data_IF_885184925706
#
_entry.id   IF_885184925706
#
_cell.length_a   1.000
_cell.length_b   1.000
_cell.length_c   1.000
_cell.angle_alpha   90.00
_cell.angle_beta   90.00
_cell.angle_gamma   90.00
#
_symmetry.space_group_name_H-M   'P 1'
#
loop_
_entity.id
_entity.type
_entity.pdbx_description
1 polymer ?
#
# COMPACT_ATOMS: atom_id res chain seq x y z
N UNK A 1 15.87 -12.80 -51.62
CA UNK A 1 15.03 -13.93 -52.41
C UNK A 1 14.29 -14.17 -51.33
N UNK A 2 13.10 -13.34 -51.57
CA UNK A 2 12.21 -13.97 -52.55
C UNK A 2 11.02 -14.71 -51.95
N UNK A 3 10.13 -15.24 -51.41
CA UNK A 3 8.69 -15.09 -52.03
C UNK A 3 7.36 -14.72 -50.39
N UNK A 4 6.33 -13.72 -50.90
CA UNK A 4 5.28 -13.13 -51.57
C UNK A 4 4.61 -14.73 -52.41
N UNK A 5 3.39 -14.70 -51.30
CA UNK A 5 1.98 -14.64 -52.38
C UNK A 5 1.06 -13.97 -51.47
N UNK A 6 0.08 -13.08 -51.87
CA UNK A 6 -1.29 -12.91 -52.04
C UNK A 6 -2.27 -13.48 -52.32
N UNK A 7 -3.25 -13.98 -51.89
CA UNK A 7 -4.72 -13.24 -52.61
C UNK A 7 -5.64 -13.41 -52.04
N UNK A 8 -6.90 -12.64 -52.49
CA UNK A 8 -7.77 -11.48 -52.36
C UNK A 8 -8.71 -12.61 -52.65
N UNK A 9 -10.33 -12.54 -51.91
CA UNK A 9 -11.55 -12.49 -52.73
C UNK A 9 -12.93 -11.57 -52.58
N UNK A 10 -13.15 -11.13 -53.09
CA UNK A 10 -14.46 -10.22 -53.34
C UNK A 10 -15.38 -10.40 -53.92
N UNK A 11 -16.77 -10.62 -53.46
CA UNK A 11 -18.08 -10.61 -53.91
C UNK A 11 -19.35 -9.66 -52.86
N UNK A 12 -19.76 -8.66 -53.46
CA UNK A 12 -20.64 -7.47 -53.16
C UNK A 12 -21.88 -8.66 -53.99
N UNK A 13 -23.45 -8.37 -53.52
CA UNK A 13 -24.19 -7.88 -54.53
C UNK A 13 -25.15 -9.02 -53.93
N UNK A 14 -26.55 -8.31 -53.27
CA UNK A 14 -27.89 -7.56 -54.46
C UNK A 14 -28.69 -7.51 -53.14
N UNK A 15 -29.34 -6.38 -53.00
CA UNK A 15 -30.57 -5.56 -52.82
C UNK A 15 -31.88 -5.89 -53.64
N UNK A 16 -32.78 -6.08 -53.13
CA UNK A 16 -34.09 -6.40 -53.91
C UNK A 16 -35.01 -5.37 -52.32
N UNK A 17 -35.46 -4.66 -53.40
CA UNK A 17 -36.82 -3.56 -52.85
C UNK A 17 -37.89 -3.50 -53.41
N UNK A 18 -39.15 -3.80 -53.04
CA UNK A 18 -40.57 -3.10 -53.47
C UNK A 18 -41.29 -2.77 -52.42
N UNK A 19 -41.54 -1.73 -53.18
CA UNK A 19 -42.70 -0.58 -52.77
C UNK A 19 -43.84 -1.03 -53.54
N UNK A 20 -44.96 -0.78 -52.67
CA UNK A 20 -46.13 -0.16 -53.53
C UNK A 20 -47.50 -0.86 -52.63
N UNK A 21 -48.54 -0.31 -52.31
CA UNK A 21 -49.54 0.91 -51.75
C UNK A 21 -50.20 1.23 -51.78
N UNK A 22 -50.81 2.07 -50.40
CA UNK A 22 -52.25 2.55 -50.57
C UNK A 22 -53.61 1.87 -50.43
N UNK A 23 -54.08 1.75 -48.92
CA UNK A 23 -55.30 2.69 -48.90
C UNK A 23 -55.84 2.97 -47.73
N UNK A 24 -56.32 4.00 -47.40
CA UNK A 24 -57.02 4.49 -46.38
C UNK A 24 -58.36 4.39 -46.24
N UNK A 25 -58.75 3.76 -44.61
CA UNK A 25 -60.18 3.94 -44.29
C UNK A 25 -60.00 4.33 -42.49
N UNK A 26 -60.52 5.45 -42.12
CA UNK A 26 -60.44 5.79 -40.58
C UNK A 26 -61.76 5.23 -40.11
N UNK A 27 -61.16 4.73 -38.74
CA UNK A 27 -62.74 4.51 -37.96
C UNK A 27 -62.34 4.31 -36.79
N UNK A 28 -62.78 5.16 -35.44
CA UNK A 28 -62.34 5.32 -34.32
C UNK A 28 -62.63 4.19 -33.34
N UNK A 29 -62.26 4.38 -32.12
CA UNK A 29 -62.12 4.38 -30.60
C UNK A 29 -61.51 2.86 -30.17
N UNK A 30 -60.66 3.13 -29.34
CA UNK A 30 -60.59 2.81 -27.86
C UNK A 30 -58.98 3.14 -27.29
N UNK A 31 -58.86 3.76 -26.08
CA UNK A 31 -58.02 4.35 -25.62
C UNK A 31 -57.95 2.87 -24.59
N UNK A 32 -57.00 2.19 -24.24
CA UNK A 32 -56.68 1.66 -22.92
C UNK A 32 -55.60 1.36 -22.79
N UNK A 33 -55.16 2.44 -22.23
CA UNK A 33 -53.46 2.44 -21.74
C UNK A 33 -53.55 1.34 -20.85
N UNK A 34 -52.48 0.57 -21.09
CA UNK A 34 -51.90 -0.34 -20.43
C UNK A 34 -50.40 0.48 -20.18
N UNK A 35 -51.03 0.97 -18.56
CA UNK A 35 -49.52 1.73 -17.61
C UNK A 35 -48.92 0.42 -17.34
N UNK A 36 -47.47 0.21 -17.89
CA UNK A 36 -46.53 -0.38 -17.74
C UNK A 36 -45.69 0.10 -16.70
N UNK A 37 -46.25 0.04 -14.95
CA UNK A 37 -45.28 0.42 -14.23
C UNK A 37 -44.13 0.12 -13.90
N UNK A 38 -43.14 0.36 -14.61
CA UNK A 38 -42.13 0.23 -14.32
C UNK A 38 -41.34 0.71 -12.73
N UNK A 39 -41.66 -0.37 -11.39
CA UNK A 39 -40.80 0.09 -10.76
C UNK A 39 -39.39 0.43 -10.78
N UNK A 40 -39.26 1.60 -11.20
CA UNK A 40 -37.63 1.98 -10.86
C UNK A 40 -37.57 1.87 -9.05
N UNK A 41 -36.86 0.98 -8.81
CA UNK A 41 -36.49 0.80 -7.28
C UNK A 41 -35.33 0.88 -7.65
N UNK A 42 -34.80 1.48 -7.86
CA UNK A 42 -33.08 1.33 -7.97
C UNK A 42 -32.59 3.25 -6.56
N UNK A 43 -32.49 2.68 -5.51
CA UNK A 43 -32.21 3.95 -4.34
C UNK A 43 -30.59 4.11 -5.04
N UNK A 44 -30.75 4.92 -5.92
CA UNK A 44 -29.10 5.85 -5.93
C UNK A 44 -28.74 6.82 -4.98
N UNK A 45 -28.34 6.25 -3.90
CA UNK A 45 -27.68 7.13 -2.63
C UNK A 45 -27.15 8.02 -3.33
N UNK A 46 -27.71 9.02 -3.56
CA UNK A 46 -26.89 10.44 -4.16
C UNK A 46 -26.23 10.50 -2.95
N UNK A 47 -24.66 10.66 -3.39
CA UNK A 47 -23.21 10.38 -2.79
C UNK A 47 -23.54 12.01 -2.10
N UNK A 48 -23.11 12.66 -0.92
CA UNK A 48 -22.75 13.65 -0.64
C UNK A 48 -21.69 14.54 -1.31
N UNK A 49 -22.30 15.42 -1.69
CA UNK A 49 -21.62 16.73 -2.51
C UNK A 49 -19.78 16.91 -1.47
N UNK A 50 -20.65 16.89 -0.67
CA UNK A 50 -19.14 17.13 0.23
C UNK A 50 -18.73 16.21 1.11
N UNK A 51 -17.89 15.73 1.69
CA UNK A 51 -17.34 14.60 3.28
C UNK A 51 -16.20 14.94 3.90
N UNK A 52 -16.14 13.94 4.87
CA UNK A 52 -15.61 14.76 6.22
C UNK A 52 -14.41 14.31 5.79
N UNK A 53 -13.16 15.27 6.12
CA UNK A 53 -11.98 14.86 6.00
C UNK A 53 -11.05 15.44 7.02
N UNK A 54 -9.86 14.79 7.20
CA UNK A 54 -8.89 15.35 8.14
C UNK A 54 -7.68 15.82 6.83
N UNK A 55 -7.64 16.98 7.06
CA UNK A 55 -6.87 17.68 5.91
C UNK A 55 -5.53 18.77 6.68
N UNK A 56 -4.00 19.07 5.62
CA UNK A 56 -3.76 20.04 5.81
C UNK A 56 -3.59 21.18 5.05
N UNK A 57 -3.77 22.55 5.79
CA UNK A 57 -3.61 23.79 4.75
C UNK A 57 -2.08 24.28 4.24
N UNK A 58 -1.24 23.80 5.14
CA UNK A 58 0.21 24.00 4.85
C UNK A 58 0.52 22.79 5.86
N UNK A 59 2.73 23.05 5.43
CA UNK A 59 3.16 21.99 5.91
C UNK A 59 3.69 22.39 7.38
N UNK A 60 3.87 21.50 8.68
CA UNK A 60 4.04 21.76 9.84
C UNK A 60 4.06 20.57 10.86
N UNK A 61 4.27 20.66 11.87
CA UNK A 61 3.73 20.19 13.14
C UNK A 61 2.80 19.45 13.35
N UNK A 62 2.25 18.84 13.95
CA UNK A 62 1.12 17.81 14.17
C UNK A 62 -0.09 19.24 14.59
N UNK A 63 -0.17 20.15 14.86
CA UNK A 63 -0.46 21.48 14.95
C UNK A 63 -1.63 21.96 13.57
N UNK A 64 -1.57 21.58 12.10
CA UNK A 64 -1.42 21.65 11.02
C UNK A 64 -2.66 21.04 10.62
N UNK A 65 -3.04 19.49 11.28
CA UNK A 65 -4.18 19.00 11.00
C UNK A 65 -5.51 19.65 11.56
N UNK A 66 -6.13 19.75 10.58
CA UNK A 66 -7.99 19.88 10.36
C UNK A 66 -8.77 19.31 10.09
N UNK A 67 -9.53 18.96 10.83
CA UNK A 67 -10.71 18.42 10.17
C UNK A 67 -12.11 19.29 9.51
N UNK A 68 -12.46 18.63 8.49
CA UNK A 68 -13.16 19.45 7.23
C UNK A 68 -14.47 18.73 6.82
N UNK A 69 -15.92 19.17 7.27
CA UNK A 69 -16.72 18.17 6.78
C UNK A 69 -17.36 18.65 5.33
N UNK A 70 -16.52 19.62 4.51
CA UNK A 70 -16.91 20.84 3.79
C UNK A 70 -15.88 20.43 2.35
N UNK A 71 -15.40 19.22 2.41
CA UNK A 71 -14.20 18.71 1.24
C UNK A 71 -15.37 18.24 0.40
N UNK A 72 -15.19 18.98 -0.87
CA UNK A 72 -15.72 18.08 -2.29
C UNK A 72 -15.62 16.44 -2.04
N UNK A 73 -16.42 15.86 -1.74
CA UNK A 73 -16.72 14.36 -2.41
C UNK A 73 -15.70 13.95 -4.15
N UNK A 74 -14.75 13.08 -4.09
CA UNK A 74 -14.23 12.87 -5.21
C UNK A 74 -14.75 11.82 -6.41
N UNK A 75 -14.62 13.09 -7.72
CA UNK A 75 -15.90 12.31 -8.54
C UNK A 75 -14.80 11.40 -9.69
N UNK A 76 -15.36 10.30 -9.90
CA UNK A 76 -14.34 9.54 -10.58
C UNK A 76 -13.95 10.24 -12.16
N UNK A 77 -12.91 10.72 -12.43
CA UNK A 77 -12.16 11.28 -13.59
C UNK A 77 -11.83 10.53 -14.47
N UNK A 78 -11.01 9.34 -13.98
CA UNK A 78 -10.53 8.11 -15.58
C UNK A 78 -11.87 7.30 -15.00
N UNK A 79 -11.75 6.36 -16.40
CA UNK A 79 -12.15 5.08 -16.87
C UNK A 79 -12.05 4.07 -16.39
N UNK A 80 -10.79 4.20 -15.61
CA UNK A 80 -10.06 3.08 -14.82
C UNK A 80 -10.23 2.91 -12.89
N UNK A 81 -10.60 4.35 -12.68
CA UNK A 81 -11.23 4.53 -11.26
C UNK A 81 -12.11 4.04 -10.49
N UNK A 82 -11.82 3.57 -9.33
CA UNK A 82 -12.86 3.41 -8.76
C UNK A 82 -12.42 4.43 -6.94
N UNK A 83 -13.97 4.45 -6.71
CA UNK A 83 -14.51 5.44 -5.77
C UNK A 83 -15.37 4.55 -4.60
N UNK A 84 -14.43 4.52 -3.24
CA UNK A 84 -13.86 3.80 -2.07
C UNK A 84 -14.66 4.19 -0.92
N UNK A 85 -15.42 4.17 -0.08
CA UNK A 85 -16.06 4.56 1.03
C UNK A 85 -14.95 3.99 2.32
N UNK A 86 -13.90 4.94 2.67
CA UNK A 86 -12.86 4.30 3.84
C UNK A 86 -13.98 4.32 5.16
N UNK A 87 -13.98 2.50 5.17
CA UNK A 87 -14.32 1.97 6.87
C UNK A 87 -12.86 2.61 7.46
N UNK A 88 -11.57 2.36 7.21
CA UNK A 88 -10.53 2.55 8.37
C UNK A 88 -9.35 2.69 6.80
N UNK A 89 -8.61 3.07 7.81
CA UNK A 89 -7.12 3.87 7.55
C UNK A 89 -6.03 3.66 8.69
N UNK A 90 -4.66 3.68 7.36
CA UNK A 90 -3.56 3.44 9.00
C UNK A 90 -2.57 4.46 8.59
N UNK A 91 -1.84 4.56 9.55
CA UNK A 91 -1.08 5.74 9.44
C UNK A 91 0.49 4.74 9.33
N UNK A 92 1.31 5.47 8.46
CA UNK A 92 2.54 5.46 8.20
C UNK A 92 3.70 6.79 8.85
N UNK A 93 4.73 6.37 9.16
CA UNK A 93 6.04 7.24 8.80
C UNK A 93 5.89 8.66 7.94
N UNK A 94 5.63 7.92 6.84
CA UNK A 94 5.58 8.79 5.69
C UNK A 94 4.39 9.70 5.91
N UNK A 95 3.16 9.37 6.72
CA UNK A 95 2.43 10.64 6.61
C UNK A 95 2.99 11.90 7.50
N UNK A 96 3.49 11.18 8.41
CA UNK A 96 3.78 12.22 9.91
C UNK A 96 5.17 13.20 9.06
N UNK A 97 5.99 12.78 8.09
CA UNK A 97 6.86 13.48 7.30
C UNK A 97 6.23 14.30 6.09
N UNK A 98 5.64 13.59 5.28
CA UNK A 98 4.72 14.38 4.51
C UNK A 98 4.01 15.89 5.08
N UNK A 99 3.24 15.66 6.19
CA UNK A 99 2.87 16.63 6.97
C UNK A 99 3.89 17.65 7.41
N UNK A 100 5.25 17.33 7.49
CA UNK A 100 6.44 18.24 7.79
C UNK A 100 6.71 18.73 6.41
N UNK A 101 6.38 18.86 5.12
CA UNK A 101 6.76 18.89 4.23
C UNK A 101 8.09 17.82 3.18
N UNK A 102 7.99 16.97 3.62
CA UNK A 102 8.99 15.70 3.58
C UNK A 102 8.23 15.12 2.02
N UNK A 103 9.16 15.36 0.69
CA UNK A 103 9.22 14.59 -0.71
C UNK A 103 8.01 16.33 -1.29
N UNK A 104 7.86 17.05 -0.50
CA UNK A 104 6.97 17.87 -1.24
C UNK A 104 7.03 19.01 -2.38
N UNK A 105 8.69 18.58 -3.01
CA UNK A 105 8.88 19.26 -4.68
C UNK A 105 8.84 18.38 -5.06
N UNK A 106 9.20 16.78 -5.08
CA UNK A 106 9.05 15.73 -5.94
C UNK A 106 7.35 14.70 -5.96
N UNK A 107 6.61 14.79 -5.14
CA UNK A 107 5.55 14.61 -5.12
C UNK A 107 4.76 15.58 -5.92
N UNK A 108 5.08 16.82 -5.48
CA UNK A 108 3.95 17.87 -6.25
C UNK A 108 4.23 17.96 -8.21
N UNK A 109 5.75 17.48 -8.57
CA UNK A 109 6.05 17.01 -9.91
C UNK A 109 5.46 15.43 -10.63
N UNK A 110 4.53 14.86 -9.52
CA UNK A 110 4.33 13.89 -10.00
C UNK A 110 2.10 13.88 -9.75
N UNK A 111 2.03 14.93 -8.86
CA UNK A 111 0.63 15.37 -8.73
C UNK A 111 0.52 16.13 -10.49
N UNK A 112 1.02 16.85 -10.27
CA UNK A 112 0.86 18.26 -11.64
C UNK A 112 2.53 18.29 -12.70
N UNK A 113 2.68 17.01 -13.44
CA UNK A 113 3.74 17.09 -14.33
C UNK A 113 3.69 18.06 -15.21
N UNK A 114 2.28 18.71 -15.81
CA UNK A 114 2.60 19.81 -16.84
C UNK A 114 2.40 21.33 -15.79
N UNK A 115 2.15 21.31 -14.75
CA UNK A 115 2.19 22.62 -14.01
C UNK A 115 3.09 23.07 -13.39
N UNK A 116 4.43 22.64 -13.67
CA UNK A 116 6.08 23.15 -13.92
C UNK A 116 5.96 25.02 -13.58
N UNK A 117 4.63 25.40 -14.65
CA UNK A 117 4.84 26.37 -14.58
C UNK A 117 3.19 27.50 -13.96
N UNK A 118 2.91 26.73 -12.97
CA UNK A 118 1.51 27.10 -12.77
C UNK A 118 1.58 27.16 -10.92
N UNK A 119 1.41 28.18 -10.30
CA UNK A 119 1.17 28.38 -8.89
C UNK A 119 0.56 27.60 -8.35
N UNK A 120 0.09 26.37 -8.43
CA UNK A 120 -1.06 25.60 -8.10
C UNK A 120 -0.44 25.24 -6.20
N UNK A 121 -1.59 24.94 -5.74
CA UNK A 121 -1.44 25.05 -3.91
C UNK A 121 -1.82 22.93 -4.15
N UNK A 122 -1.14 22.28 -3.69
CA UNK A 122 -1.62 20.92 -3.39
C UNK A 122 -2.41 20.95 -2.09
N UNK A 123 -2.73 21.99 -1.39
CA UNK A 123 -3.39 22.43 -0.05
C UNK A 123 -4.77 22.61 -0.74
N UNK A 124 -6.00 21.79 -0.31
CA UNK A 124 -6.22 21.65 0.98
C UNK A 124 -5.25 19.67 0.85
N UNK A 125 -4.56 19.04 1.26
CA UNK A 125 -3.94 18.20 1.20
C UNK A 125 -4.71 17.13 2.28
N UNK A 126 -4.45 15.75 1.69
CA UNK A 126 -5.25 14.55 2.83
C UNK A 126 -4.73 13.83 2.82
N UNK A 127 -3.89 13.44 4.16
CA UNK A 127 -2.85 12.44 4.34
C UNK A 127 -3.37 11.14 4.56
N UNK A 128 -3.04 9.77 4.75
CA UNK A 128 -3.27 8.37 5.12
C UNK A 128 -2.65 7.61 3.78
N UNK A 129 -2.05 6.89 3.61
CA UNK A 129 -1.39 5.84 2.94
C UNK A 129 -2.14 4.43 2.91
N UNK A 130 -2.81 3.42 3.56
CA UNK A 130 -3.95 2.86 3.48
C UNK A 130 -5.05 2.63 3.57
N UNK A 131 -5.97 2.16 2.83
CA UNK A 131 -7.37 1.99 2.92
C UNK A 131 -8.01 0.65 3.23
N UNK A 132 -8.96 0.47 4.00
CA UNK A 132 -9.39 -0.31 3.81
C UNK A 132 -11.31 -0.25 3.75
N UNK A 133 -11.89 -0.91 2.74
CA UNK A 133 -13.41 -0.01 2.39
C UNK A 133 -14.36 -0.79 1.65
N UNK A 134 -15.11 -0.04 1.54
CA UNK A 134 -16.37 -0.59 0.82
C UNK A 134 -16.27 0.24 -1.12
N UNK A 135 -16.37 -0.62 -2.26
CA UNK A 135 -16.06 -0.11 -3.60
C UNK A 135 -18.01 0.92 -3.67
N UNK A 136 -17.76 1.70 -3.69
CA UNK A 136 -19.29 2.65 -4.16
C UNK A 136 -19.59 3.46 -5.68
N UNK A 137 -18.62 3.37 -5.64
CA UNK A 137 -18.64 4.42 -7.83
C UNK A 137 -17.51 2.92 -8.51
N UNK A 138 -17.46 3.01 -9.56
CA UNK A 138 -16.42 2.58 -10.52
C UNK A 138 -16.95 3.16 -12.08
N UNK A 139 -15.45 3.50 -12.72
CA UNK A 139 -15.53 4.54 -14.24
C UNK A 139 -15.60 3.12 -15.18
N UNK A 140 -15.95 3.66 -16.13
CA UNK A 140 -16.86 2.86 -17.46
C UNK A 140 -15.89 1.48 -18.09
N UNK A 141 -14.26 1.69 -17.38
CA UNK A 141 -13.57 0.61 -17.79
C UNK A 141 -12.94 -0.40 -17.11
N UNK A 142 -13.30 0.05 -15.30
CA UNK A 142 -13.53 -0.88 -14.34
C UNK A 142 -13.98 -2.26 -14.76
N UNK A 143 -13.49 -3.16 -14.68
CA UNK A 143 -13.87 -5.09 -14.69
C UNK A 143 -13.96 -5.92 -13.67
N UNK A 144 -12.86 -5.76 -12.95
CA UNK A 144 -12.75 -6.42 -11.52
C UNK A 144 -13.69 -5.93 -10.45
N UNK A 145 -14.00 -5.14 -10.07
CA UNK A 145 -14.81 -4.33 -9.35
C UNK A 145 -16.31 -3.73 -9.64
N UNK A 146 -17.61 -4.54 -9.02
CA UNK A 146 -18.65 -3.44 -9.05
C UNK A 146 -19.02 -2.50 -7.96
N UNK A 147 -19.55 -1.59 -8.02
CA UNK A 147 -19.98 -0.72 -6.56
C UNK A 147 -21.28 -1.80 -5.95
N UNK A 148 -20.96 -2.07 -4.53
CA UNK A 148 -21.99 -2.03 -3.24
C UNK A 148 -21.29 -2.69 -2.06
N UNK A 149 -21.92 -2.99 -1.11
CA UNK A 149 -21.50 -3.38 0.37
C UNK A 149 -20.78 -4.55 0.13
N UNK A 150 -21.24 -5.50 -1.22
CA UNK A 150 -20.40 -6.82 -0.65
C UNK A 150 -18.98 -6.52 -1.30
N UNK A 151 -18.92 -5.70 -2.07
CA UNK A 151 -17.15 -5.73 -2.94
C UNK A 151 -16.43 -4.75 -1.49
N UNK A 152 -16.12 -4.98 -0.82
CA UNK A 152 -14.99 -4.93 0.26
C UNK A 152 -13.57 -4.59 -0.12
N UNK A 153 -12.62 -3.89 -0.14
CA UNK A 153 -11.21 -3.66 -0.89
C UNK A 153 -10.82 -3.20 0.13
N UNK A 154 -9.10 -3.57 -0.29
CA UNK A 154 -8.20 -2.41 0.43
C UNK A 154 -6.92 -1.95 -0.29
N UNK A 155 -6.36 -1.09 -0.01
CA UNK A 155 -5.23 -0.35 -1.15
C UNK A 155 -4.08 0.13 -0.49
N UNK A 156 -3.35 0.49 -1.23
CA UNK A 156 -1.98 1.52 -0.90
C UNK A 156 -2.41 2.48 -1.64
N UNK A 157 -2.72 3.89 -0.86
CA UNK A 157 -3.11 4.69 -1.95
C UNK A 157 -1.06 5.77 -2.22
N UNK A 158 -0.91 5.86 -3.39
CA UNK A 158 0.41 6.46 -3.77
C UNK A 158 0.06 7.96 -2.76
N UNK A 159 1.43 7.88 -2.87
CA UNK A 159 2.09 9.48 -1.54
C UNK A 159 1.36 10.75 -2.74
N UNK A 160 1.45 11.03 -4.23
CA UNK A 160 1.13 11.77 -4.91
C UNK A 160 -0.52 11.90 -5.24
N UNK A 161 -1.03 10.85 -4.28
CA UNK A 161 -2.74 11.40 -4.56
C UNK A 161 -3.13 11.83 -3.01
N UNK A 162 -4.55 12.06 -3.25
CA UNK A 162 -5.37 12.88 -2.18
C UNK A 162 -5.44 11.21 -1.56
N UNK A 163 -5.24 11.49 -0.03
CA UNK A 163 -5.42 10.30 0.93
C UNK A 163 -6.57 9.73 1.18
N UNK A 164 -6.39 9.04 2.51
CA UNK A 164 -7.40 7.52 3.06
C UNK A 164 -8.20 8.28 4.56
N UNK A 165 -7.60 9.39 4.66
CA UNK A 165 -8.01 10.50 6.23
C UNK A 165 -8.99 11.02 5.54
N UNK A 166 -10.40 10.14 5.04
CA UNK A 166 -11.17 11.05 4.62
C UNK A 166 -12.37 9.86 4.31
N UNK A 167 -13.96 10.31 4.41
CA UNK A 167 -14.55 9.21 4.03
C UNK A 167 -14.88 8.76 2.56
N UNK A 168 -14.18 9.16 1.87
CA UNK A 168 -14.15 8.80 0.37
C UNK A 168 -12.92 9.09 -0.41
N UNK A 169 -12.33 7.61 -1.11
CA UNK A 169 -10.93 8.38 -1.76
C UNK A 169 -11.48 7.81 -2.97
N UNK A 170 -10.33 7.90 -3.97
CA UNK A 170 -10.79 7.72 -5.66
C UNK A 170 -9.13 6.49 -5.56
N UNK A 171 -9.18 5.94 -6.25
CA UNK A 171 -7.89 4.95 -6.84
C UNK A 171 -8.07 4.39 -8.20
N UNK A 172 -6.89 4.17 -8.79
CA UNK A 172 -7.40 3.51 -10.18
C UNK A 172 -7.31 1.63 -9.85
N UNK A 173 -8.02 1.35 -10.84
CA UNK A 173 -8.40 -0.22 -10.22
C UNK A 173 -7.24 -1.07 -10.25
N UNK A 174 -5.94 -1.20 -10.96
CA UNK A 174 -4.67 -1.74 -10.48
C UNK A 174 -4.23 -1.55 -9.32
N UNK A 175 -4.83 -0.61 -8.62
CA UNK A 175 -4.00 -0.30 -7.06
C UNK A 175 -4.86 -0.84 -5.96
N UNK A 176 -5.98 -1.29 -6.59
CA UNK A 176 -7.27 -1.73 -5.91
C UNK A 176 -6.97 -3.39 -5.77
N UNK A 177 -7.64 -3.94 -4.50
CA UNK A 177 -7.15 -5.31 -4.03
C UNK A 177 -8.95 -6.09 -3.48
N UNK A 178 -9.14 -7.32 -3.59
CA UNK A 178 -10.07 -7.56 -2.85
C UNK A 178 -9.38 -7.60 -1.28
N UNK A 179 -10.10 -7.27 -0.42
CA UNK A 179 -9.62 -7.22 0.94
C UNK A 179 -10.28 -8.93 2.01
N UNK A 180 -8.94 -9.35 2.54
CA UNK A 180 -8.98 -10.53 3.00
C UNK A 180 -10.71 -11.04 3.65
N UNK A 181 -11.09 -11.98 3.55
CA UNK A 181 -12.29 -12.67 3.99
C UNK A 181 -12.13 -12.31 5.63
N UNK A 182 -10.93 -12.84 6.20
CA UNK A 182 -11.17 -13.45 7.71
C UNK A 182 -10.71 -12.27 8.33
N UNK A 183 -10.71 -11.01 7.54
CA UNK A 183 -10.10 -9.62 8.44
C UNK A 183 -11.19 -8.89 8.77
N UNK A 184 -11.18 -7.74 9.67
CA UNK A 184 -12.05 -6.86 10.30
C UNK A 184 -11.15 -5.78 8.85
N UNK A 185 -12.39 -4.57 9.07
CA UNK A 185 -11.52 -3.49 8.17
C UNK A 185 -10.57 -2.96 8.67
N UNK A 186 -10.69 -2.59 10.07
CA UNK A 186 -9.29 -2.46 11.19
C UNK A 186 -8.59 -2.95 10.66
N UNK A 187 -8.25 -3.83 10.76
CA UNK A 187 -7.02 -5.15 10.88
C UNK A 187 -6.74 -4.92 9.78
N UNK A 188 -7.53 -5.09 8.02
CA UNK A 188 -6.97 -5.37 6.73
C UNK A 188 -6.25 -3.83 6.34
N UNK A 189 -6.94 -2.46 7.22
CA UNK A 189 -6.07 -1.20 6.60
C UNK A 189 -4.75 -0.68 7.51
N UNK A 190 -4.27 -1.98 8.93
CA UNK A 190 -2.68 -2.01 9.01
C UNK A 190 -1.99 -2.86 7.62
N UNK A 191 -2.47 -3.35 6.64
CA UNK A 191 -1.58 -3.89 5.90
C UNK A 191 -1.12 -3.47 4.56
N UNK A 192 -1.47 -2.96 3.85
CA UNK A 192 -1.60 -2.61 2.23
C UNK A 192 -0.81 -2.13 1.87
N UNK A 193 0.33 -0.39 2.45
CA UNK A 193 1.54 0.66 2.39
C UNK A 193 2.90 -0.49 2.96
N UNK A 194 2.55 -1.16 3.96
CA UNK A 194 3.64 -2.07 4.27
C UNK A 194 3.94 -2.85 3.18
N UNK A 195 2.69 -3.68 3.48
CA UNK A 195 2.71 -5.30 2.78
C UNK A 195 3.55 -4.57 0.98
N UNK A 196 3.33 -3.89 0.09
CA UNK A 196 3.23 -3.21 -1.37
C UNK A 196 4.38 -2.91 -1.13
N UNK A 197 5.11 -1.79 -0.25
CA UNK A 197 6.86 -1.37 -0.07
C UNK A 197 7.94 -2.73 0.34
N UNK A 198 7.58 -4.06 1.07
CA UNK A 198 8.12 -4.78 1.07
C UNK A 198 8.35 -5.41 0.23
N UNK A 199 7.08 -6.27 -0.31
CA UNK A 199 6.92 -6.74 -1.90
C UNK A 199 7.53 -5.83 -3.09
N UNK A 200 7.43 -4.90 -3.17
CA UNK A 200 8.45 -4.10 -4.16
C UNK A 200 10.01 -4.06 -3.93
N UNK A 201 10.27 -3.77 -2.74
CA UNK A 201 11.34 -4.24 -2.18
C UNK A 201 12.34 -5.90 -2.13
N UNK A 202 11.36 -7.05 -2.07
CA UNK A 202 11.79 -7.99 -2.19
C UNK A 202 11.65 -8.64 -3.28
N UNK A 203 10.88 -8.53 -4.27
CA UNK A 203 10.46 -8.57 -5.71
C UNK A 203 11.07 -7.81 -6.78
N UNK A 204 10.91 -6.49 -6.28
CA UNK A 204 11.69 -5.76 -7.76
C UNK A 204 12.82 -5.03 -7.30
N UNK A 205 13.17 -4.68 -6.41
CA UNK A 205 14.82 -4.97 -6.10
C UNK A 205 15.21 -5.98 -5.57
N UNK A 206 15.32 -6.53 -4.31
CA UNK A 206 15.75 -7.86 -4.33
C UNK A 206 15.76 -9.13 -4.98
N UNK A 207 14.60 -9.24 -6.07
CA UNK A 207 15.00 -10.09 -7.51
C UNK A 207 13.88 -11.61 -6.32
N UNK A 208 13.68 -11.23 -5.84
CA UNK A 208 13.06 -12.80 -4.50
C UNK A 208 11.48 -12.26 -5.13
N UNK A 209 11.48 -13.87 -5.58
CA UNK A 209 10.04 -14.35 -5.50
C UNK A 209 9.68 -15.76 -4.85
N UNK A 210 8.96 -16.32 -4.83
CA UNK A 210 7.87 -17.48 -4.02
C UNK A 210 9.32 -19.06 -4.48
N UNK A 211 9.34 -18.68 -5.91
CA UNK A 211 10.06 -19.88 -5.90
C UNK A 211 11.60 -19.98 -6.28
N UNK A 212 12.16 -19.25 -6.13
CA UNK A 212 13.66 -19.02 -5.74
C UNK A 212 14.02 -18.83 -3.84
N UNK A 213 12.92 -18.12 -3.56
CA UNK A 213 13.23 -18.27 -1.96
C UNK A 213 13.31 -19.85 -1.25
N UNK A 214 12.57 -20.35 -2.23
CA UNK A 214 12.90 -22.47 -1.44
C UNK A 214 13.88 -23.00 -2.27
N UNK A 215 14.69 -21.89 -3.33
CA UNK A 215 15.65 -23.31 -3.78
C UNK A 215 16.94 -22.75 -2.88
N UNK A 216 17.38 -24.18 -3.18
CA UNK A 216 18.63 -24.71 -2.35
C UNK A 216 19.62 -24.71 -3.27
N UNK A 217 20.11 -23.17 -3.07
CA UNK A 217 21.48 -22.50 -3.85
C UNK A 217 22.42 -23.28 -3.06
N UNK A 218 23.43 -24.28 -3.62
CA UNK A 218 25.02 -24.70 -3.10
C UNK A 218 25.02 -24.84 -1.67
N UNK A 219 24.48 -26.13 -1.32
CA UNK A 219 24.68 -26.41 0.00
C UNK A 219 24.00 -26.20 1.47
N UNK A 220 23.62 -24.99 1.02
CA UNK A 220 22.42 -24.15 2.04
C UNK A 220 21.32 -24.79 2.08
N UNK A 221 20.05 -25.03 3.17
CA UNK A 221 18.60 -25.48 2.97
C UNK A 221 17.80 -24.50 2.47
N UNK A 222 17.95 -22.90 2.87
CA UNK A 222 17.29 -21.82 2.29
C UNK A 222 18.17 -20.21 1.93
N UNK A 223 17.36 -19.76 1.41
CA UNK A 223 18.02 -18.14 1.37
C UNK A 223 18.10 -17.29 2.57
N UNK A 224 19.00 -16.92 3.29
CA UNK A 224 18.96 -16.63 4.06
C UNK A 224 18.97 -14.92 4.58
N UNK A 225 18.00 -13.99 5.44
CA UNK A 225 17.44 -12.59 5.11
C UNK A 225 18.05 -12.06 6.11
N UNK A 226 18.65 -11.13 6.23
CA UNK A 226 18.41 -10.18 7.86
C UNK A 226 17.75 -8.98 7.56
N UNK A 227 17.24 -8.48 8.41
CA UNK A 227 16.37 -7.35 8.30
C UNK A 227 16.47 -6.33 10.34
N UNK A 228 16.02 -5.67 10.22
CA UNK A 228 15.62 -4.86 11.61
C UNK A 228 13.94 -4.94 11.85
N UNK A 229 13.64 -5.14 13.05
CA UNK A 229 12.24 -5.13 13.36
C UNK A 229 11.61 -3.83 13.12
N UNK A 230 10.74 -4.04 11.98
CA UNK A 230 9.44 -2.76 11.63
C UNK A 230 8.51 -2.77 11.62
N UNK A 231 7.32 -1.97 11.65
CA UNK A 231 6.27 -1.81 11.41
C UNK A 231 5.54 -3.13 10.73
N UNK A 232 6.64 -3.31 9.49
CA UNK A 232 6.49 -3.69 7.82
C UNK A 232 6.15 -4.90 7.80
N UNK A 233 7.04 -5.78 8.79
CA UNK A 233 6.31 -7.26 8.77
C UNK A 233 6.23 -8.06 7.74
N UNK A 234 7.27 -7.69 6.71
CA UNK A 234 7.93 -8.86 6.12
C UNK A 234 8.41 -10.13 5.82
N UNK A 235 8.62 -10.39 7.37
CA UNK A 235 9.27 -11.91 7.56
C UNK A 235 8.41 -12.55 7.28
N UNK A 236 6.91 -12.46 7.86
CA UNK A 236 5.69 -13.25 7.52
C UNK A 236 5.91 -13.88 5.80
N UNK A 237 5.83 -12.88 4.96
CA UNK A 237 6.07 -12.98 4.00
C UNK A 237 7.06 -13.93 3.15
N UNK A 238 8.14 -13.95 3.66
CA UNK A 238 9.59 -14.47 3.33
C UNK A 238 9.41 -15.92 3.86
N UNK A 239 8.52 -15.95 5.03
CA UNK A 239 8.38 -17.65 5.75
C UNK A 239 7.77 -18.10 5.01
N UNK A 240 6.50 -17.26 4.84
CA UNK A 240 5.69 -18.35 3.33
C UNK A 240 5.94 -18.23 2.47
N UNK A 241 7.30 -17.76 1.66
CA UNK A 241 8.23 -17.87 1.00
C UNK A 241 9.34 -19.36 1.11
N UNK A 242 9.36 -19.63 2.34
CA UNK A 242 10.51 -20.60 2.97
C UNK A 242 11.61 -20.38 3.20
N UNK A 243 11.86 -18.92 3.20
CA UNK A 243 13.07 -18.17 3.59
C UNK A 243 13.48 -18.55 5.11
N UNK A 244 14.85 -18.44 5.47
CA UNK A 244 15.44 -18.26 6.69
C UNK A 244 14.94 -16.55 7.08
N UNK A 245 14.79 -15.77 8.11
CA UNK A 245 14.83 -14.60 8.48
C UNK A 245 15.37 -14.49 9.99
N UNK A 246 16.71 -14.11 10.01
CA UNK A 246 16.87 -13.31 11.03
C UNK A 246 16.82 -12.20 11.03
N UNK A 247 16.25 -11.67 12.35
CA UNK A 247 15.67 -10.18 13.07
C UNK A 247 16.58 -9.86 13.75
N UNK A 248 16.66 -8.57 13.42
CA UNK A 248 17.50 -7.16 15.02
C UNK A 248 16.34 -6.49 15.52
N UNK A 249 15.73 -6.76 16.91
CA UNK A 249 14.68 -5.96 17.25
C UNK A 249 15.44 -5.64 18.91
N UNK A 250 14.09 -5.17 19.52
CA UNK A 250 15.18 -4.81 21.34
C UNK A 250 14.53 -6.12 21.89
N UNK A 251 14.86 -6.07 22.95
CA UNK A 251 14.76 -7.79 23.72
C UNK A 251 13.19 -7.99 23.66
N UNK A 252 12.38 -6.61 24.17
CA UNK A 252 10.92 -7.04 24.53
C UNK A 252 10.34 -6.81 23.75
N UNK A 253 10.50 -6.92 22.38
CA UNK A 253 9.61 -7.29 20.71
C UNK A 253 10.04 -8.94 20.35
N UNK A 254 11.08 -9.36 21.34
CA UNK A 254 11.36 -10.73 20.82
C UNK A 254 10.50 -12.13 20.71
N UNK A 255 9.71 -12.14 21.39
CA UNK A 255 8.32 -13.01 21.77
C UNK A 255 7.49 -12.46 20.90
N UNK A 256 7.36 -11.45 20.86
CA UNK A 256 6.49 -10.83 19.16
C UNK A 256 7.05 -11.35 17.94
N UNK A 257 8.42 -11.13 17.70
CA UNK A 257 8.89 -11.56 16.62
C UNK A 257 9.07 -13.15 16.28
N UNK A 258 9.24 -13.73 16.74
CA UNK A 258 9.61 -14.98 16.79
C UNK A 258 8.07 -15.98 16.53
N UNK A 259 7.27 -15.36 17.30
CA UNK A 259 5.18 -15.18 17.37
C UNK A 259 5.06 -15.37 15.51
N UNK A 260 5.86 -14.32 15.05
CA UNK A 260 5.13 -13.71 13.62
C UNK A 260 6.56 -14.89 12.73
N UNK A 261 6.87 -15.33 13.59
CA UNK A 261 7.96 -16.28 12.46
C UNK A 261 9.55 -16.44 12.49
N UNK A 262 10.15 -15.32 12.87
CA UNK A 262 11.85 -15.01 12.77
C UNK A 262 12.21 -16.43 13.63
N UNK A 263 13.44 -16.67 12.62
CA UNK A 263 14.26 -18.14 13.23
C UNK A 263 15.14 -17.59 13.97
N UNK A 264 15.91 -16.36 13.83
CA UNK A 264 16.91 -16.18 14.61
C UNK A 264 16.56 -14.67 14.69
N UNK A 265 16.45 -14.20 16.02
CA UNK A 265 16.29 -12.91 16.37
C UNK A 265 17.51 -12.21 17.61
N UNK A 266 18.22 -10.87 16.72
CA UNK A 266 19.34 -10.77 17.93
C UNK A 266 18.67 -9.21 18.30
N UNK A 267 19.15 -9.22 19.67
CA UNK A 267 18.89 -7.98 20.37
C UNK A 267 19.61 -6.90 20.37
N UNK A 268 19.29 -5.86 19.54
CA UNK A 268 20.33 -4.63 19.54
C UNK A 268 20.52 -4.00 20.30
N UNK A 269 19.89 -3.96 21.87
CA UNK A 269 20.17 -3.20 23.00
C UNK A 269 20.66 -4.61 24.03
N UNK A 270 21.48 -5.62 23.52
CA UNK A 270 21.99 -6.66 24.36
C UNK A 270 23.80 -6.30 23.92
N UNK A 271 24.10 -5.73 22.72
CA UNK A 271 25.44 -5.87 22.41
C UNK A 271 26.01 -5.11 21.28
N UNK A 272 26.87 -5.12 20.57
CA UNK A 272 27.41 -5.09 19.72
C UNK A 272 27.02 -6.14 18.17
N UNK A 273 25.72 -5.63 17.57
CA UNK A 273 24.51 -6.02 16.67
C UNK A 273 25.52 -6.89 15.50
N UNK A 274 26.53 -5.94 14.89
CA UNK A 274 27.70 -6.08 13.92
C UNK A 274 28.22 -7.30 14.62
N UNK A 275 28.98 -7.66 15.50
CA UNK A 275 29.91 -8.76 15.97
C UNK A 275 28.93 -9.63 15.90
N UNK A 276 27.57 -10.07 16.54
CA UNK A 276 26.78 -10.99 16.63
C UNK A 276 26.27 -11.52 15.48
N UNK A 277 25.98 -10.69 14.42
CA UNK A 277 25.25 -10.98 13.07
C UNK A 277 26.80 -11.44 12.38
N UNK A 278 27.85 -11.36 12.47
CA UNK A 278 29.18 -11.67 11.88
C UNK A 278 29.49 -13.03 12.25
N UNK A 279 29.31 -14.12 13.67
CA UNK A 279 29.06 -14.80 13.90
C UNK A 279 28.53 -15.64 13.41
N UNK A 280 27.83 -15.56 12.44
CA UNK A 280 26.42 -16.04 11.79
C UNK A 280 26.76 -16.46 10.57
N UNK A 281 25.73 -17.17 9.57
CA UNK A 281 26.50 -17.80 8.54
C UNK A 281 25.96 -15.95 7.59
N UNK A 282 26.38 -16.01 6.62
CA UNK A 282 26.25 -14.62 5.35
C UNK A 282 25.15 -14.96 4.65
N UNK A 283 24.61 -13.54 4.72
CA UNK A 283 23.02 -13.25 4.16
C UNK A 283 23.50 -13.29 2.60
N UNK A 284 21.96 -13.81 2.32
CA UNK A 284 21.73 -13.67 0.12
C UNK A 284 20.93 -12.41 -0.23
N UNK A 285 20.02 -11.56 0.78
CA UNK A 285 19.42 -10.30 1.32
C UNK A 285 19.56 -9.65 2.28
N UNK A 286 19.98 -8.78 2.32
CA UNK A 286 19.47 -7.77 3.45
C UNK A 286 18.73 -6.78 2.91
N UNK A 287 17.26 -6.33 3.94
CA UNK A 287 16.84 -5.49 3.68
C UNK A 287 16.59 -4.35 4.81
N UNK A 288 17.45 -3.47 4.79
CA UNK A 288 17.46 -2.68 5.51
C UNK A 288 16.62 -1.04 5.57
N UNK A 289 15.61 -0.78 6.61
CA UNK A 289 14.50 -0.14 7.21
C UNK A 289 14.66 1.10 7.85
N UNK A 290 16.00 0.92 8.32
CA UNK A 290 17.05 1.98 9.50
C UNK A 290 17.49 3.25 8.52
N UNK A 291 17.99 2.74 7.52
CA UNK A 291 19.39 3.48 7.15
C UNK A 291 20.41 4.20 8.05
N UNK A 292 21.05 5.23 7.76
CA UNK A 292 22.06 5.81 8.47
C UNK A 292 23.89 5.06 8.24
N UNK A 293 24.52 6.32 7.66
CA UNK A 293 25.90 5.57 7.36
C UNK A 293 26.45 4.47 8.22
N UNK A 294 25.75 4.36 9.69
CA UNK A 294 26.90 3.18 10.59
C UNK A 294 26.43 2.18 10.19
N UNK A 295 24.53 1.78 10.15
CA UNK A 295 24.07 0.77 9.67
C UNK A 295 24.23 0.01 8.31
N UNK A 296 24.63 1.16 7.50
CA UNK A 296 25.06 0.58 5.85
C UNK A 296 26.38 0.31 5.89
N UNK A 297 27.42 0.69 6.51
CA UNK A 297 29.10 0.15 6.32
C UNK A 297 29.11 -1.17 6.98
N UNK A 298 28.85 -1.52 8.14
CA UNK A 298 28.50 -3.09 8.43
C UNK A 298 28.20 -4.03 7.79
N UNK A 299 26.62 -3.31 7.85
CA UNK A 299 25.07 -4.80 7.41
C UNK A 299 25.04 -5.33 5.59
N UNK A 300 26.66 -4.19 5.09
CA UNK A 300 26.71 -5.03 3.70
C UNK A 300 28.15 -6.04 3.82
N UNK A 301 28.52 -5.75 5.05
CA UNK A 301 30.12 -7.12 4.97
C UNK A 301 28.94 -7.95 5.50
N UNK A 302 28.23 -8.10 5.57
CA UNK A 302 27.26 -9.77 6.16
C UNK A 302 26.80 -10.23 4.97
N UNK A 303 26.78 -9.18 3.48
CA UNK A 303 26.10 -10.29 2.73
C UNK A 303 27.41 -11.54 1.79
N UNK A 304 26.42 -12.26 1.30
CA UNK A 304 27.83 -13.62 0.71
C UNK A 304 28.50 -12.92 -0.35
N UNK A 305 29.93 -12.89 -0.61
CA UNK A 305 29.95 -12.16 -1.79
C UNK A 305 30.27 -13.07 -2.59
N UNK A 306 30.34 -12.32 -3.78
CA UNK A 306 30.27 -13.05 -5.29
C UNK A 306 29.10 -14.14 -5.66
N UNK A 307 28.25 -14.12 -4.77
CA UNK A 307 26.77 -15.29 -5.19
C UNK A 307 25.80 -14.59 -5.59
N UNK A 308 25.68 -13.02 -6.09
CA UNK A 308 24.60 -12.55 -6.17
C UNK A 308 23.78 -12.12 -5.23
N UNK A 309 24.67 -11.77 -3.87
CA UNK A 309 23.50 -11.24 -3.27
C UNK A 309 23.35 -9.71 -2.84
N UNK A 310 22.47 -9.19 -2.09
CA UNK A 310 21.87 -8.13 -2.16
C UNK A 310 21.45 -7.09 -1.20
N UNK A 311 21.90 -6.20 -0.86
CA UNK A 311 21.54 -4.88 -0.02
C UNK A 311 20.60 -4.32 -0.78
N UNK A 312 19.52 -4.07 0.07
CA UNK A 312 18.52 -3.32 -0.24
C UNK A 312 17.69 -2.24 0.79
N UNK A 313 17.84 -1.13 0.48
CA UNK A 313 17.64 -0.08 1.60
C UNK A 313 16.31 0.51 1.16
N UNK A 314 15.20 0.80 2.01
CA UNK A 314 14.03 1.90 2.01
C UNK A 314 14.06 2.84 2.64
N UNK A 315 15.72 3.07 3.25
CA UNK A 315 15.49 4.62 3.60
C UNK A 315 16.90 5.12 2.66
N UNK A 316 15.76 5.68 1.53
CA UNK A 316 16.89 6.46 0.45
C UNK A 316 16.77 8.42 0.34
N UNK A 317 18.19 9.05 0.30
CA UNK A 317 18.68 10.17 0.25
C UNK A 317 17.67 10.92 -0.51
N UNK A 318 16.41 10.10 -1.59
CA UNK A 318 16.32 10.70 -2.98
C UNK A 318 15.14 12.14 -2.72
N UNK A 319 13.87 11.93 -1.59
CA UNK A 319 12.85 13.00 -1.56
C UNK A 319 13.88 13.63 -0.44
N UNK A 320 14.36 13.97 0.16
CA UNK A 320 15.54 14.57 1.15
C UNK A 320 16.34 15.75 0.32
N UNK A 321 16.91 15.08 -0.87
CA UNK A 321 17.82 15.64 -1.44
C UNK A 321 17.34 16.40 -2.48
N UNK A 322 16.05 15.89 -3.22
CA UNK A 322 15.02 16.59 -3.96
C UNK A 322 14.67 18.22 -2.93
N UNK A 323 14.43 17.97 -2.23
CA UNK A 323 13.73 19.31 -1.03
C UNK A 323 14.75 19.80 -0.78
N UNK A 324 15.87 19.43 -0.38
CA UNK A 324 16.95 20.69 0.04
C UNK A 324 17.73 21.48 -1.46
N UNK A 325 18.44 20.59 -2.18
CA UNK A 325 19.06 20.94 -3.58
C UNK A 325 18.23 21.51 -4.48
N UNK A 326 16.73 20.86 -4.78
CA UNK A 326 15.85 21.07 -5.75
C UNK A 326 16.05 19.82 -6.33
N UNK A 327 15.06 20.26 -7.39
CA UNK A 327 14.34 19.06 -8.31
C UNK A 327 15.65 18.08 -8.65
N UNK A 328 16.48 19.44 -9.94
CA UNK A 328 17.61 19.05 -10.85
C UNK A 328 18.30 18.17 -10.41
N UNK A 329 19.65 19.48 -9.24
CA UNK A 329 20.64 19.15 -8.61
C UNK A 329 20.46 18.00 -7.46
N UNK A 330 19.36 17.70 -6.66
CA UNK A 330 19.05 16.62 -5.71
C UNK A 330 18.68 15.41 -6.38
N UNK A 331 18.08 14.99 -7.43
CA UNK A 331 18.10 13.78 -8.41
C UNK A 331 19.06 13.75 -8.43
N UNK A 332 20.15 14.56 -9.47
CA UNK A 332 21.19 14.24 -10.08
C UNK A 332 22.24 13.25 -8.64
N UNK A 333 22.21 14.31 -8.05
CA UNK A 333 23.13 13.64 -6.61
C UNK A 333 22.46 12.68 -5.73
N UNK A 334 20.96 12.17 -5.21
CA UNK A 334 20.59 11.15 -5.42
C UNK A 334 21.37 9.78 -6.42
N UNK A 335 21.21 10.25 -8.14
CA UNK A 335 21.52 9.38 -8.92
C UNK A 335 23.12 8.99 -8.63
N UNK A 336 24.19 9.44 -8.38
CA UNK A 336 25.62 9.87 -8.46
C UNK A 336 25.77 8.73 -6.83
N UNK A 337 25.10 9.48 -5.82
CA UNK A 337 25.13 8.25 -4.83
C UNK A 337 24.92 6.87 -4.71
N UNK A 338 23.62 6.84 -5.34
CA UNK A 338 23.74 5.16 -5.87
C UNK A 338 24.74 4.77 -6.62
N UNK A 339 24.47 4.98 -8.00
CA UNK A 339 25.73 5.09 -8.89
C UNK A 339 27.08 4.42 -8.27
N UNK A 340 27.61 5.55 -7.27
CA UNK A 340 29.20 5.10 -6.46
C UNK A 340 28.95 4.06 -5.50
N UNK A 341 27.75 4.29 -4.75
CA UNK A 341 27.65 2.84 -3.87
C UNK A 341 27.37 1.71 -4.83
N UNK A 342 26.77 1.75 -5.48
CA UNK A 342 26.50 0.23 -6.51
C UNK A 342 27.57 -0.41 -7.11
N UNK A 343 28.52 0.65 -7.48
CA UNK A 343 30.10 0.16 -8.39
C UNK A 343 30.83 0.20 -6.84
N UNK A 344 30.93 0.91 -6.00
CA UNK A 344 32.19 0.51 -4.81
C UNK A 344 31.51 -0.76 -4.43
N UNK A 345 30.81 -1.53 -4.02
CA UNK A 345 30.23 -2.50 -3.31
C UNK A 345 30.30 -3.40 -4.31
N UNK A 346 29.69 -3.72 -5.85
CA UNK A 346 29.89 -4.71 -6.65
C UNK A 346 31.29 -4.84 -6.75
N UNK A 347 32.27 -3.88 -6.91
CA UNK A 347 33.93 -4.09 -7.23
C UNK A 347 34.95 -4.74 -5.92
N UNK A 348 34.43 -3.79 -4.97
CA UNK A 348 34.84 -4.18 -3.91
C UNK A 348 34.88 -5.58 -3.11
N UNK A 349 33.18 -5.94 -3.15
CA UNK A 349 32.81 -7.02 -2.25
C UNK A 349 31.84 -7.77 -3.20
N UNK A 350 31.68 -7.85 -3.94
CA UNK A 350 30.73 -8.74 -4.78
C UNK A 350 29.22 -8.81 -4.74
N UNK A 351 29.02 -7.88 -3.78
CA UNK A 351 27.65 -7.57 -3.65
C UNK A 351 27.06 -6.43 -4.78
N UNK A 352 25.32 -6.80 -4.79
CA UNK A 352 24.59 -5.71 -5.20
C UNK A 352 24.00 -4.42 -4.14
N UNK A 353 24.10 -3.44 -4.26
CA UNK A 353 23.49 -2.27 -3.64
C UNK A 353 22.23 -2.09 -4.53
N UNK A 354 21.07 -2.28 -3.84
CA UNK A 354 20.09 -1.54 -4.50
C UNK A 354 18.80 -0.63 -3.31
N UNK A 355 17.96 0.40 -4.31
CA UNK A 355 16.91 1.21 -3.28
C UNK A 355 15.92 0.86 -3.51
N UNK A 356 15.26 0.44 -2.43
CA UNK A 356 13.89 0.08 -2.80
C UNK A 356 12.55 0.87 -2.49
N UNK A 357 11.75 1.37 -3.58
CA UNK A 357 10.46 1.93 -3.07
C UNK A 357 9.65 1.52 -2.98
N UNK A 358 8.38 2.05 -2.71
CA UNK A 358 6.74 1.54 -2.51
C UNK A 358 6.68 1.86 -3.97
N UNK A 359 5.41 0.61 -4.70
CA UNK A 359 5.01 0.63 -5.67
C UNK A 359 3.53 0.31 -5.10
N UNK A 360 2.33 0.83 -6.07
CA UNK A 360 1.05 0.51 -5.91
C UNK A 360 0.71 -0.70 -6.39
N UNK A 361 0.16 -1.30 -6.44
CA UNK A 361 0.57 -3.43 -7.00
C UNK A 361 -1.23 -3.74 -6.39
N UNK A 362 -1.91 -3.62 -6.87
CA UNK A 362 -3.41 -4.46 -5.92
C UNK A 362 -3.02 -6.06 -6.48
N UNK A 363 -2.51 -6.21 -7.80
CA UNK A 363 -2.37 -8.01 -8.05
C UNK A 363 -1.80 -8.78 -7.01
N UNK A 364 0.08 -7.49 -6.39
CA UNK A 364 0.41 -8.14 -4.95
C UNK A 364 0.03 -7.87 -3.93
N UNK A 365 -1.23 -7.13 -3.64
CA UNK A 365 -1.86 -7.15 -2.77
C UNK A 365 -3.32 -8.56 -2.84
N UNK A 366 -3.40 -8.83 -3.73
CA UNK A 366 -4.24 -10.29 -4.01
C UNK A 366 -3.54 -11.43 -3.12
N UNK A 367 -1.75 -11.51 -3.53
CA UNK A 367 -1.17 -12.52 -2.86
C UNK A 367 -1.01 -12.52 -1.78
N UNK A 368 -1.03 -11.13 -0.72
CA UNK A 368 -1.35 -10.99 0.61
C UNK A 368 -2.52 -11.39 0.90
N UNK A 369 -3.52 -10.92 0.08
CA UNK A 369 -4.67 -11.28 1.06
C UNK A 369 -4.89 -12.79 1.02
N UNK A 370 -4.52 -13.68 -0.30
CA UNK A 370 -4.27 -15.04 -0.20
C UNK A 370 -3.75 -15.39 1.25
N UNK A 371 -2.33 -15.17 1.18
CA UNK A 371 -1.76 -15.54 2.86
C UNK A 371 -2.47 -15.39 3.70
N UNK A 372 -2.91 -14.19 4.16
CA UNK A 372 -3.87 -13.99 4.79
C UNK A 372 -4.71 -14.66 5.47
N UNK A 373 -5.98 -14.92 4.24
CA UNK A 373 -7.09 -15.97 4.55
C UNK A 373 -6.44 -17.25 5.03
N UNK A 374 -5.37 -17.22 4.56
CA UNK A 374 -4.77 -18.91 4.40
C UNK A 374 -4.11 -19.12 6.14
N UNK A 375 -3.85 -18.05 6.56
CA UNK A 375 -3.25 -18.36 8.41
C UNK A 375 -1.87 -17.87 8.10
N UNK A 376 -1.31 -17.49 6.97
CA UNK A 376 -0.08 -17.57 7.03
C UNK A 376 0.66 -16.03 6.98
N UNK A 377 -0.43 -15.26 7.48
CA UNK A 377 0.23 -13.80 7.66
C UNK A 377 -0.87 -12.79 8.59
N UNK A 378 -0.28 -12.39 9.41
CA UNK A 378 -1.70 -12.22 10.54
C UNK A 378 -0.92 -10.50 10.65
N UNK A 379 -2.21 -9.52 10.73
CA UNK A 379 -1.72 -8.10 11.39
C UNK A 379 -1.46 -7.95 12.12
N UNK A 380 -0.76 -6.82 12.12
CA UNK A 380 -0.28 -6.39 14.07
C UNK A 380 -0.83 -5.27 13.92
N UNK A 381 -2.28 -4.68 14.92
CA UNK A 381 -2.67 -3.34 14.92
C UNK A 381 -2.06 -3.31 16.62
N UNK A 382 -1.41 -2.22 16.66
CA UNK A 382 -0.73 -1.73 18.02
C UNK A 382 -1.69 -0.80 18.35
N UNK A 383 -2.88 -0.17 17.61
CA UNK A 383 -3.67 1.02 18.20
C UNK A 383 -4.84 0.99 17.32
N UNK A 384 -5.93 1.51 18.11
CA UNK A 384 -7.01 1.96 17.35
C UNK A 384 -7.36 3.13 17.38
N UNK A 385 -7.89 4.09 16.78
CA UNK A 385 -8.03 5.69 17.25
C UNK A 385 -9.73 5.98 16.34
N UNK A 386 -10.48 6.64 17.08
CA UNK A 386 -11.34 7.21 16.28
C UNK A 386 -11.36 8.25 15.37
N UNK A 387 -11.84 8.94 14.06
CA UNK A 387 -11.44 9.43 13.05
C UNK A 387 -11.54 10.65 13.58
N UNK A 388 -12.64 11.16 14.78
CA UNK A 388 -11.90 12.49 15.74
C UNK A 388 -10.65 12.78 16.39
N UNK A 389 -10.01 11.37 16.58
CA UNK A 389 -9.04 11.60 17.23
C UNK A 389 -7.60 10.98 16.13
N UNK A 390 -7.47 11.62 15.00
CA UNK A 390 -6.46 11.48 13.97
C UNK A 390 -5.41 12.46 14.92
N UNK A 391 -5.26 13.66 15.11
CA UNK A 391 -4.13 14.27 15.94
C UNK A 391 -3.40 13.33 17.09
N UNK A 392 -4.10 12.80 17.87
CA UNK A 392 -3.56 11.66 18.93
C UNK A 392 -2.93 10.55 17.93
N UNK A 393 -3.08 10.22 17.24
CA UNK A 393 -3.12 8.94 16.58
C UNK A 393 -1.85 9.48 15.80
N UNK A 394 -1.27 10.78 15.15
CA UNK A 394 -0.21 11.01 14.64
C UNK A 394 0.71 11.23 16.21
N UNK A 395 0.73 11.82 16.59
CA UNK A 395 1.04 11.76 17.76
C UNK A 395 1.69 10.41 18.42
N UNK A 396 1.03 9.54 18.80
CA UNK A 396 1.39 8.06 18.68
C UNK A 396 3.02 7.49 18.12
N UNK A 397 2.37 7.65 16.44
CA UNK A 397 3.22 7.50 16.09
C UNK A 397 4.57 8.43 15.64
N UNK A 398 4.35 9.65 16.11
CA UNK A 398 6.01 10.12 16.13
C UNK A 398 6.63 10.08 17.38
N UNK A 399 5.86 9.65 18.35
CA UNK A 399 6.71 9.08 19.39
C UNK A 399 7.59 7.95 19.31
N UNK A 400 7.59 7.22 18.46
CA UNK A 400 8.18 5.80 17.62
C UNK A 400 8.10 4.92 18.80
N UNK A 401 8.87 3.71 18.51
CA UNK A 401 8.47 2.62 19.25
C UNK A 401 8.04 1.95 19.04
N UNK A 402 6.64 2.12 17.77
CA UNK A 402 6.13 1.31 17.52
C UNK A 402 6.23 -0.08 17.54
N UNK A 403 4.78 -1.14 17.52
CA UNK A 403 4.82 -2.52 17.64
C UNK A 403 3.38 -2.59 16.99
N UNK A 404 3.59 -2.80 15.76
CA UNK A 404 2.28 -2.59 14.55
C UNK A 404 2.20 -1.21 14.13
N UNK A 405 0.84 -1.60 13.82
CA UNK A 405 0.08 -0.55 13.73
C UNK A 405 -0.50 0.46 13.87
N UNK A 406 -0.61 1.81 13.87
CA UNK A 406 -1.69 2.56 14.28
C UNK A 406 -2.78 2.79 13.17
N UNK A 407 -4.16 2.65 13.81
CA UNK A 407 -4.99 2.28 12.90
C UNK A 407 -6.08 3.44 13.02
N UNK A 408 -7.04 4.24 12.37
CA UNK A 408 -7.77 4.97 12.44
C UNK A 408 -9.40 4.40 11.68
N UNK A 409 -10.35 4.08 12.61
CA UNK A 409 -11.55 4.04 12.27
C UNK A 409 -12.09 5.00 11.43
N UNK A 410 -12.97 5.09 10.61
CA UNK A 410 -13.38 6.37 9.95
C UNK A 410 -15.03 6.11 9.69
N UNK A 411 -15.64 4.78 9.80
CA UNK A 411 -17.07 4.85 9.44
C UNK A 411 -17.96 4.85 10.85
N UNK A 412 -17.17 5.12 11.77
CA UNK A 412 -18.23 4.91 13.32
C UNK A 412 -18.75 6.14 13.72
N UNK A 413 -19.08 7.24 12.78
CA UNK A 413 -19.97 7.65 13.25
C UNK A 413 -21.35 7.70 13.42
N UNK A 414 -22.10 6.68 13.32
CA UNK A 414 -23.46 6.40 14.00
C UNK A 414 -23.66 4.69 14.95
N UNK A 415 -22.50 4.35 14.98
CA UNK A 415 -23.05 3.39 16.16
C UNK A 415 -22.51 2.81 17.15
N UNK A 416 -23.84 2.79 17.77
CA UNK A 416 -23.72 3.41 19.55
C UNK A 416 -22.69 2.51 20.23
N UNK A 417 -21.70 2.83 21.40
CA UNK A 417 -21.66 2.14 22.74
C UNK A 417 -21.15 0.55 22.84
N UNK A 418 -21.80 -0.10 22.08
CA UNK A 418 -21.90 -1.79 22.50
C UNK A 418 -20.41 -2.19 21.67
N UNK A 419 -20.16 -2.06 20.87
CA UNK A 419 -18.56 -2.27 20.59
C UNK A 419 -17.65 -1.68 20.99
N UNK A 420 -17.60 -0.62 22.18
CA UNK A 420 -16.53 -0.12 22.71
C UNK A 420 -16.15 -1.28 23.66
N UNK A 421 -16.88 -1.47 24.19
CA UNK A 421 -16.58 -2.85 25.55
C UNK A 421 -16.08 -4.39 24.82
N UNK A 422 -16.08 -4.54 23.67
CA UNK A 422 -15.27 -5.65 22.99
C UNK A 422 -13.75 -5.28 22.89
N UNK A 423 -13.44 -4.19 22.41
CA UNK A 423 -12.20 -4.02 21.96
C UNK A 423 -11.10 -3.71 23.18
N UNK A 424 -11.60 -3.26 24.10
CA UNK A 424 -10.98 -3.56 25.67
C UNK A 424 -11.06 -4.83 26.63
N UNK A 425 -12.06 -5.78 26.20
CA UNK A 425 -12.13 -7.00 26.20
C UNK A 425 -10.93 -7.85 25.29
N UNK A 426 -11.19 -7.63 24.30
CA UNK A 426 -9.89 -8.53 23.35
C UNK A 426 -8.44 -7.88 23.21
N UNK A 427 -7.97 -6.86 23.86
CA UNK A 427 -6.75 -6.70 24.21
C UNK A 427 -6.40 -7.30 25.31
N UNK A 428 -7.11 -7.49 26.29
CA UNK A 428 -7.49 -8.10 27.47
C UNK A 428 -6.61 -9.53 27.54
N UNK A 429 -7.64 -10.20 26.37
CA UNK A 429 -7.03 -11.54 26.34
C UNK A 429 -5.63 -11.79 25.83
N UNK A 430 -5.10 -10.94 25.24
CA UNK A 430 -4.05 -10.85 24.68
C UNK A 430 -3.31 -10.65 25.94
N UNK A 431 -3.24 -10.00 26.92
CA UNK A 431 -2.50 -9.81 28.18
C UNK A 431 -3.10 -10.75 29.47
N UNK A 432 -3.63 -11.85 29.67
CA UNK A 432 -3.91 -13.25 29.59
C UNK A 432 -3.13 -14.17 29.80
N UNK A 433 -2.85 -13.91 28.48
CA UNK A 433 -2.11 -15.51 27.57
C UNK A 433 -0.74 -15.24 27.89
N UNK A 434 -0.22 -14.04 28.98
CA UNK A 434 1.07 -13.83 28.88
C UNK A 434 1.68 -14.14 30.51
N UNK A 435 0.63 -14.46 31.35
CA UNK A 435 0.55 -14.46 32.74
C UNK A 435 0.29 -15.50 33.58
N UNK A 436 0.17 -16.70 32.62
CA UNK A 436 -0.26 -17.94 32.70
C UNK A 436 0.93 -19.28 32.47
N UNK A 437 1.81 -18.56 32.30
CA UNK A 437 3.56 -19.30 32.11
C UNK A 437 4.27 -18.55 33.06
N UNK A 438 4.37 -18.59 33.89
CA UNK A 438 5.34 -18.38 35.24
C UNK A 438 5.32 -19.76 35.62
#
# INVERSE_FOLDING_TARGET
MASVRALSSTRLGSLVCRRAASSTTALASASCSVWCRRHLCGSVRRLQDSMSAWVIDQYGTNEVLRVSDEIMTPTIHLATEVLIKVEAASLNPLDISMRGGYGAKLLKLRREPLSVMQKGSEFPLILGRDVSGVVVGCGSQVTHFAPGDEVKVWAAVPPWKQGSLAEYVTLNEYEVSHKPKSLSHTEAASVPYVAATALSALVNAAGLCRDNCSDKRQGFDHWRIWRRWDILHPGQLLKAWGAHVTVTCSGNAEGLVRGLGADEVVDYTAGDVAAQLESTEKFDVVLDNVGGGDTERWAVGLLRPWSGAKYVTLVTPLLHNADSAGLLEGVARSGCNLHNKAMQNLVSRGVFYRWGFFAPDGPALDEVSVLVDAGKMLPVVQACFPFSQVPQAFQKVEQGHARGKTVIRVADQGETLAEQEGCDADVDHYHRAQTTHS
#
